data_IF_571849270237
#
_entry.id   IF_571849270237
#
_cell.length_a   1.000
_cell.length_b   1.000
_cell.length_c   1.000
_cell.angle_alpha   90.00
_cell.angle_beta   90.00
_cell.angle_gamma   90.00
#
_symmetry.space_group_name_H-M   'P 1'
#
loop_
_entity.id
_entity.type
_entity.pdbx_description
1 polymer ?
#
# COMPACT_ATOMS: atom_id res chain seq x y z
N UNK A 1 -10.96 -59.95 -5.68
CA UNK A 1 -12.64 -60.31 -5.72
C UNK A 1 -13.09 -58.62 -5.22
N UNK A 2 -14.35 -58.60 -5.89
CA UNK A 2 -14.02 -57.88 -6.83
C UNK A 2 -14.51 -56.10 -6.68
N UNK A 3 -14.46 -55.23 -7.40
CA UNK A 3 -14.84 -53.85 -7.93
C UNK A 3 -16.34 -53.86 -7.82
N UNK A 4 -16.94 -52.81 -7.43
CA UNK A 4 -18.89 -52.52 -7.45
C UNK A 4 -18.17 -50.59 -8.23
N UNK A 5 -18.53 -50.63 -9.29
CA UNK A 5 -18.80 -49.36 -10.27
C UNK A 5 -20.38 -49.02 -9.67
N UNK A 6 -20.47 -47.61 -9.58
CA UNK A 6 -21.52 -46.91 -10.44
C UNK A 6 -21.65 -45.37 -10.60
N UNK A 7 -21.86 -45.31 -12.13
CA UNK A 7 -22.23 -44.37 -12.42
C UNK A 7 -22.89 -43.01 -11.97
N UNK A 8 -23.06 -42.07 -11.77
CA UNK A 8 -23.66 -40.88 -11.42
C UNK A 8 -24.11 -40.62 -12.67
N UNK A 9 -25.13 -40.52 -13.08
CA UNK A 9 -26.13 -39.74 -14.51
C UNK A 9 -26.36 -37.80 -14.28
N UNK A 10 -25.95 -37.73 -15.20
CA UNK A 10 -26.52 -36.59 -15.53
C UNK A 10 -27.35 -35.90 -15.95
N UNK A 11 -28.42 -35.27 -14.87
CA UNK A 11 -29.51 -34.50 -15.52
C UNK A 11 -29.95 -33.66 -15.86
N UNK A 12 -30.22 -32.96 -16.82
CA UNK A 12 -30.48 -31.07 -17.16
C UNK A 12 -31.98 -30.88 -16.66
N UNK A 13 -31.32 -29.82 -15.84
CA UNK A 13 -32.96 -28.66 -15.63
C UNK A 13 -33.06 -27.40 -16.19
N UNK A 14 -34.14 -27.08 -16.80
CA UNK A 14 -34.40 -26.47 -17.95
C UNK A 14 -34.43 -24.82 -17.41
N UNK A 15 -33.86 -23.79 -17.98
CA UNK A 15 -33.76 -22.30 -18.40
C UNK A 15 -35.80 -21.99 -18.35
N UNK A 16 -35.65 -21.44 -17.13
CA UNK A 16 -37.46 -20.87 -17.13
C UNK A 16 -36.91 -19.18 -17.48
N UNK A 17 -37.05 -19.06 -18.97
CA UNK A 17 -37.35 -17.10 -19.08
C UNK A 17 -38.43 -16.60 -18.94
N UNK A 18 -38.30 -15.73 -18.15
CA UNK A 18 -39.26 -14.64 -18.06
C UNK A 18 -39.09 -13.08 -18.90
N UNK A 19 -39.82 -13.19 -19.39
CA UNK A 19 -40.39 -12.16 -20.13
C UNK A 19 -40.63 -10.97 -19.43
N UNK A 20 -39.91 -9.97 -19.37
CA UNK A 20 -41.02 -8.54 -18.19
C UNK A 20 -40.78 -7.04 -19.70
N UNK A 21 -41.43 -7.22 -20.42
CA UNK A 21 -41.52 -6.06 -21.12
C UNK A 21 -41.82 -4.65 -20.78
N UNK A 22 -41.40 -3.89 -21.20
CA UNK A 22 -41.15 -2.17 -20.92
C UNK A 22 -42.19 -1.62 -21.97
N UNK A 23 -42.78 -1.36 -20.89
CA UNK A 23 -44.15 -0.03 -22.04
C UNK A 23 -43.50 1.63 -21.67
N UNK A 24 -43.69 2.10 -22.72
CA UNK A 24 -43.26 3.71 -22.89
C UNK A 24 -44.44 4.51 -22.13
N UNK A 25 -44.62 5.11 -21.64
CA UNK A 25 -46.04 6.24 -21.32
C UNK A 25 -45.24 7.56 -21.99
N UNK A 26 -46.39 7.85 -23.07
CA UNK A 26 -46.47 9.37 -23.87
C UNK A 26 -47.07 10.17 -22.78
N UNK A 27 -46.87 11.10 -22.90
CA UNK A 27 -47.78 12.29 -22.82
C UNK A 27 -46.79 14.05 -22.92
N UNK A 28 -46.54 14.67 -24.16
CA UNK A 28 -47.03 15.88 -24.05
C UNK A 28 -47.21 17.21 -23.24
N UNK A 29 -46.33 17.80 -23.62
CA UNK A 29 -46.74 18.98 -24.50
C UNK A 29 -45.53 20.33 -24.76
N UNK A 30 -45.15 20.62 -25.60
CA UNK A 30 -45.28 21.86 -26.25
C UNK A 30 -44.09 22.70 -25.64
N UNK A 31 -43.57 23.24 -25.92
CA UNK A 31 -42.60 24.62 -25.84
C UNK A 31 -41.82 24.99 -26.35
N UNK A 32 -41.71 25.58 -27.30
CA UNK A 32 -40.85 26.80 -28.39
C UNK A 32 -40.31 27.53 -27.80
N UNK A 33 -38.56 27.66 -27.87
CA UNK A 33 -38.16 28.74 -28.25
C UNK A 33 -36.32 28.71 -28.26
N UNK A 34 -35.80 28.97 -29.66
CA UNK A 34 -35.32 29.88 -29.84
C UNK A 34 -33.54 29.01 -29.62
N UNK A 35 -32.71 28.82 -30.91
CA UNK A 35 -31.44 28.93 -30.76
C UNK A 35 -30.86 30.50 -31.09
N UNK A 36 -29.91 30.02 -30.11
CA UNK A 36 -28.91 31.62 -30.05
C UNK A 36 -27.50 31.26 -30.61
N UNK A 37 -26.65 31.15 -31.09
CA UNK A 37 -25.11 30.72 -31.32
C UNK A 37 -24.56 32.49 -31.44
N UNK A 38 -23.74 32.27 -29.92
CA UNK A 38 -22.93 33.53 -29.78
C UNK A 38 -21.37 32.94 -29.75
N UNK A 39 -21.01 33.02 -31.24
CA UNK A 39 -19.59 33.29 -31.19
C UNK A 39 -19.44 34.67 -30.96
N UNK A 40 -18.51 34.26 -29.65
CA UNK A 40 -17.56 35.59 -28.95
C UNK A 40 -16.35 35.31 -29.53
N UNK A 41 -15.72 35.97 -30.68
CA UNK A 41 -14.55 36.42 -30.87
C UNK A 41 -14.00 37.66 -29.46
N UNK A 42 -13.24 37.02 -28.59
CA UNK A 42 -12.40 37.65 -27.64
C UNK A 42 -11.56 38.86 -28.30
N UNK A 43 -11.60 39.61 -28.36
CA UNK A 43 -10.74 40.92 -28.99
C UNK A 43 -9.93 41.08 -27.47
N UNK A 44 -8.58 40.42 -27.88
CA UNK A 44 -8.23 41.28 -26.52
C UNK A 44 -7.46 42.58 -26.92
N UNK A 45 -7.89 43.77 -26.67
CA UNK A 45 -7.09 45.40 -26.27
C UNK A 45 -6.08 45.54 -25.12
N UNK A 46 -5.11 45.17 -26.08
CA UNK A 46 -3.85 45.45 -25.59
C UNK A 46 -4.01 46.77 -25.44
N UNK A 47 -3.78 47.57 -24.27
CA UNK A 47 -3.43 49.37 -24.49
C UNK A 47 -2.06 49.10 -24.34
N UNK A 48 -1.77 50.14 -25.60
CA UNK A 48 -0.40 50.54 -25.61
C UNK A 48 0.19 51.84 -24.87
N UNK A 49 0.54 51.25 -23.86
CA UNK A 49 1.20 52.93 -23.53
C UNK A 49 2.61 52.78 -24.01
N UNK A 50 2.79 53.40 -25.16
CA UNK A 50 3.87 54.00 -25.52
C UNK A 50 4.74 55.03 -24.89
N UNK A 51 5.54 54.42 -23.86
CA UNK A 51 6.60 55.18 -23.45
C UNK A 51 7.59 55.55 -24.55
N UNK A 52 8.07 56.51 -24.81
CA UNK A 52 9.40 56.75 -25.60
C UNK A 52 10.60 57.02 -24.65
N UNK A 53 11.38 56.41 -24.56
CA UNK A 53 12.72 56.28 -24.39
C UNK A 53 13.52 56.72 -25.82
N UNK A 54 14.45 57.86 -25.98
CA UNK A 54 15.42 58.00 -26.60
C UNK A 54 16.65 56.85 -26.73
N UNK A 55 16.82 56.18 -27.74
CA UNK A 55 17.97 55.67 -28.06
C UNK A 55 18.82 54.63 -27.75
N UNK A 56 18.19 53.31 -28.02
CA UNK A 56 17.76 51.72 -28.47
C UNK A 56 17.60 51.38 -29.55
N UNK A 57 18.29 50.73 -30.75
CA UNK A 57 17.88 50.11 -31.68
C UNK A 57 17.33 49.13 -31.33
N UNK A 58 15.84 48.78 -32.52
CA UNK A 58 15.07 47.87 -32.11
C UNK A 58 15.35 46.48 -32.27
N UNK A 59 16.45 46.24 -32.77
CA UNK A 59 16.89 44.48 -33.00
C UNK A 59 17.42 43.77 -31.39
N UNK A 60 17.70 44.91 -30.53
CA UNK A 60 18.09 44.21 -29.47
C UNK A 60 17.08 43.68 -28.41
N UNK A 61 15.59 44.37 -28.58
CA UNK A 61 14.57 43.74 -27.96
C UNK A 61 13.60 42.33 -28.12
N UNK A 62 14.09 41.88 -29.15
CA UNK A 62 13.64 40.66 -29.57
C UNK A 62 14.22 39.54 -29.60
N UNK A 63 15.28 39.68 -29.26
CA UNK A 63 16.60 38.33 -28.31
C UNK A 63 16.36 37.79 -27.06
N UNK A 64 15.42 39.31 -26.31
CA UNK A 64 15.30 38.79 -24.42
C UNK A 64 14.37 38.58 -24.60
N UNK A 65 13.16 37.64 -25.33
CA UNK A 65 11.82 37.71 -24.71
C UNK A 65 12.42 36.01 -24.92
N UNK A 66 12.75 35.15 -26.33
CA UNK A 66 12.85 34.13 -26.62
C UNK A 66 13.84 33.45 -25.62
N UNK A 67 14.33 33.69 -24.66
CA UNK A 67 15.36 32.83 -23.67
C UNK A 67 14.64 32.65 -22.91
N UNK A 68 13.62 33.23 -22.37
CA UNK A 68 12.78 32.69 -20.96
C UNK A 68 11.61 32.28 -20.61
N UNK A 69 11.35 31.46 -22.01
CA UNK A 69 10.54 29.66 -21.98
C UNK A 69 11.26 28.99 -22.37
N UNK A 70 12.34 28.22 -21.46
CA UNK A 70 12.65 26.85 -21.46
C UNK A 70 11.84 26.84 -20.18
N UNK A 71 10.66 26.53 -20.77
CA UNK A 71 9.95 25.16 -19.54
C UNK A 71 10.83 24.27 -19.71
N UNK A 72 11.22 24.10 -18.35
CA UNK A 72 11.49 22.67 -18.07
C UNK A 72 10.89 21.88 -18.22
N UNK A 73 10.17 21.23 -18.73
CA UNK A 73 9.40 20.10 -19.05
C UNK A 73 9.85 19.12 -17.78
N UNK A 74 9.43 18.31 -16.66
CA UNK A 74 9.62 17.68 -16.07
C UNK A 74 10.05 16.44 -16.59
N UNK A 75 11.40 16.23 -16.40
CA UNK A 75 11.66 14.80 -16.98
C UNK A 75 11.39 14.05 -15.47
N UNK A 76 10.13 14.49 -14.67
CA UNK A 76 9.99 13.44 -13.58
C UNK A 76 9.31 12.13 -13.57
N UNK A 77 8.95 11.33 -15.10
CA UNK A 77 8.54 10.22 -15.01
C UNK A 77 9.53 9.07 -14.38
N UNK A 78 11.11 9.27 -15.14
CA UNK A 78 12.33 8.75 -15.51
C UNK A 78 13.07 8.39 -14.16
N UNK A 79 12.81 9.92 -13.61
CA UNK A 79 13.94 9.58 -12.58
C UNK A 79 14.15 8.73 -11.36
N UNK A 80 12.72 8.32 -10.79
CA UNK A 80 12.50 7.23 -10.06
C UNK A 80 12.54 5.93 -10.55
N UNK A 81 12.99 5.54 -11.52
CA UNK A 81 13.30 4.18 -11.96
C UNK A 81 15.17 3.78 -12.25
N UNK A 82 15.76 5.22 -12.62
CA UNK A 82 16.71 5.21 -12.07
C UNK A 82 18.15 5.69 -11.57
N UNK A 83 17.13 6.19 -9.98
CA UNK A 83 17.95 6.09 -8.61
C UNK A 83 19.16 5.29 -8.52
N UNK A 84 19.90 5.80 -8.44
CA UNK A 84 21.49 4.78 -7.49
C UNK A 84 20.95 3.65 -6.73
N UNK A 85 21.11 2.43 -6.92
CA UNK A 85 21.05 1.38 -5.82
C UNK A 85 22.33 0.98 -4.91
N UNK A 86 22.47 1.45 -4.16
CA UNK A 86 23.88 1.34 -3.01
C UNK A 86 23.41 0.10 -2.29
N UNK A 87 22.63 -0.70 -2.48
CA UNK A 87 22.22 -2.29 -1.43
C UNK A 87 22.83 -3.34 -2.27
N UNK A 88 23.37 -4.30 -1.72
CA UNK A 88 23.40 -5.73 -2.19
C UNK A 88 22.47 -6.85 -1.08
N UNK A 89 21.87 -7.12 -1.79
CA UNK A 89 20.41 -8.05 -1.94
C UNK A 89 21.50 -9.55 -1.38
N UNK A 90 21.42 -10.23 0.09
CA UNK A 90 21.68 -11.14 0.45
C UNK A 90 21.26 -12.69 -0.28
N UNK A 91 22.16 -13.25 -0.83
CA UNK A 91 22.06 -13.95 -1.84
C UNK A 91 21.12 -15.79 -0.93
N UNK A 92 20.39 -16.07 -1.44
CA UNK A 92 19.54 -17.68 -1.19
C UNK A 92 18.32 -17.03 0.20
N UNK A 93 17.72 -17.72 0.80
CA UNK A 93 17.54 -17.28 2.22
C UNK A 93 18.07 -17.25 3.22
N UNK A 94 17.82 -15.41 3.90
CA UNK A 94 18.30 -15.56 4.85
C UNK A 94 17.93 -15.36 6.03
N UNK A 95 16.32 -15.96 5.60
CA UNK A 95 15.80 -16.62 7.02
C UNK A 95 14.90 -17.59 7.16
N UNK A 96 15.92 -18.88 6.80
CA UNK A 96 15.35 -20.10 6.88
C UNK A 96 14.65 -20.66 8.07
N UNK A 97 13.06 -21.22 7.77
CA UNK A 97 12.13 -21.61 8.44
C UNK A 97 12.25 -22.84 9.16
N UNK A 98 11.73 -23.42 10.29
CA UNK A 98 11.90 -24.33 11.12
C UNK A 98 11.77 -25.77 9.99
N UNK A 99 12.96 -26.81 10.09
CA UNK A 99 12.03 -28.17 9.66
C UNK A 99 12.42 -28.13 8.32
N UNK A 100 13.09 -27.30 7.70
CA UNK A 100 13.58 -26.96 6.08
C UNK A 100 12.02 -26.34 5.51
N UNK A 101 11.06 -26.10 6.17
CA UNK A 101 10.03 -24.90 5.52
C UNK A 101 10.04 -24.65 4.67
N UNK A 102 9.30 -24.15 3.40
CA UNK A 102 9.49 -23.03 2.58
C UNK A 102 8.65 -21.99 3.22
N UNK A 103 9.02 -21.02 3.19
CA UNK A 103 8.07 -19.49 3.20
C UNK A 103 6.92 -19.67 2.23
N UNK A 104 5.67 -19.09 3.26
CA UNK A 104 4.88 -19.08 2.06
C UNK A 104 4.83 -17.33 1.90
N UNK A 105 3.54 -17.21 1.13
CA UNK A 105 3.75 -15.67 1.04
C UNK A 105 4.01 -14.65 2.17
N UNK A 106 4.75 -13.76 2.02
CA UNK A 106 5.11 -12.65 3.17
C UNK A 106 4.86 -11.33 2.76
N UNK A 107 3.87 -10.86 3.32
CA UNK A 107 3.19 -9.57 3.13
C UNK A 107 4.00 -8.59 3.63
N UNK A 108 4.45 -8.83 5.07
CA UNK A 108 4.73 -7.68 5.77
C UNK A 108 5.64 -8.15 6.93
N UNK A 109 6.53 -7.17 7.20
CA UNK A 109 7.52 -7.32 8.42
C UNK A 109 7.75 -5.86 8.93
N UNK A 110 8.32 -6.35 10.46
CA UNK A 110 8.97 -4.71 10.96
C UNK A 110 9.21 -5.34 11.82
N UNK A 111 10.02 -4.15 12.69
CA UNK A 111 11.57 -4.13 13.56
C UNK A 111 10.70 -4.69 15.07
N UNK A 112 11.50 -4.37 16.37
CA UNK A 112 11.66 -4.69 17.42
C UNK A 112 11.89 -3.07 17.67
N UNK A 113 11.34 -2.43 18.18
CA UNK A 113 11.85 -1.10 19.18
C UNK A 113 12.86 -0.35 19.05
N UNK A 114 13.77 -1.56 19.49
CA UNK A 114 15.15 -1.20 19.55
C UNK A 114 16.08 -1.23 18.26
N UNK A 115 15.25 -1.65 17.10
CA UNK A 115 15.87 -2.38 15.63
C UNK A 115 16.74 -2.99 16.07
N UNK A 116 16.84 -3.91 16.81
CA UNK A 116 18.06 -5.29 17.19
C UNK A 116 17.67 -6.54 16.40
N UNK A 117 15.74 -6.24 16.25
CA UNK A 117 15.23 -8.22 16.04
C UNK A 117 13.96 -7.56 15.02
N UNK A 118 13.59 -8.65 13.64
CA UNK A 118 13.14 -8.63 12.87
C UNK A 118 11.43 -9.15 13.30
N UNK A 119 10.34 -8.98 13.01
CA UNK A 119 9.32 -9.23 12.78
C UNK A 119 8.92 -9.65 11.67
N UNK A 120 8.40 -11.46 11.15
CA UNK A 120 7.61 -11.07 9.93
C UNK A 120 6.75 -12.07 10.05
N UNK A 121 5.73 -11.92 9.14
CA UNK A 121 4.77 -12.90 9.44
C UNK A 121 4.77 -14.01 7.57
N UNK A 122 4.01 -15.28 8.10
CA UNK A 122 4.08 -16.29 7.07
C UNK A 122 2.95 -17.15 7.05
N UNK A 123 2.43 -16.97 5.78
CA UNK A 123 0.73 -17.00 5.32
C UNK A 123 1.23 -19.11 5.11
N UNK A 124 1.37 -19.65 6.46
CA UNK A 124 1.40 -20.91 6.69
C UNK A 124 2.01 -22.28 5.47
N UNK A 125 3.15 -21.48 4.44
CA UNK A 125 3.42 -21.94 3.21
C UNK A 125 3.20 -22.05 2.22
N UNK A 126 1.70 -21.19 2.48
CA UNK A 126 0.91 -21.02 0.85
C UNK A 126 0.49 -19.31 1.15
N UNK A 127 -1.00 -19.16 0.56
CA UNK A 127 -1.19 -17.66 0.14
C UNK A 127 -2.18 -17.12 1.02
N UNK A 128 -2.55 -18.26 2.37
CA UNK A 128 -3.44 -18.03 3.32
C UNK A 128 -3.40 -19.60 4.46
N UNK A 129 -3.56 -19.38 5.29
CA UNK A 129 -3.74 -20.14 6.56
C UNK A 129 -5.20 -20.95 6.79
N UNK A 130 -6.34 -20.90 5.82
CA UNK A 130 -7.31 -21.53 5.91
C UNK A 130 -7.17 -23.18 6.09
N UNK A 131 -7.55 -23.93 7.28
CA UNK A 131 -7.99 -25.41 6.93
C UNK A 131 -6.13 -25.32 7.48
N UNK A 132 -4.77 -24.87 7.49
CA UNK A 132 -3.48 -24.66 8.66
C UNK A 132 -3.44 -24.59 9.47
N UNK A 133 -3.78 -25.56 10.52
CA UNK A 133 -3.73 -25.09 12.35
C UNK A 133 -2.85 -25.29 13.13
N UNK A 134 -1.83 -25.92 12.35
CA UNK A 134 -0.64 -26.49 12.88
C UNK A 134 0.75 -25.47 12.75
N UNK A 135 0.88 -24.33 11.86
CA UNK A 135 2.29 -24.17 11.58
C UNK A 135 2.19 -22.60 12.26
N UNK A 136 2.91 -21.93 12.56
CA UNK A 136 3.69 -21.04 13.27
C UNK A 136 3.01 -20.18 12.47
N UNK A 137 3.09 -19.03 12.68
CA UNK A 137 2.74 -17.67 11.37
C UNK A 137 3.72 -16.27 11.64
N UNK A 138 3.63 -16.27 12.78
CA UNK A 138 4.70 -14.56 13.32
C UNK A 138 6.00 -15.36 14.39
N UNK A 139 6.90 -14.66 13.48
CA UNK A 139 8.32 -15.34 13.27
C UNK A 139 9.14 -13.67 13.97
N UNK A 140 9.87 -13.39 15.32
CA UNK A 140 10.87 -13.02 15.34
C UNK A 140 12.50 -13.78 14.98
N UNK A 141 13.36 -13.12 14.20
CA UNK A 141 14.57 -13.22 13.77
C UNK A 141 15.63 -12.10 14.61
N UNK A 142 16.37 -12.64 14.67
CA UNK A 142 17.91 -11.85 14.78
C UNK A 142 18.54 -11.31 13.51
N UNK A 143 19.21 -10.64 13.07
CA UNK A 143 19.90 -9.96 12.30
C UNK A 143 20.51 -10.60 11.38
N UNK A 144 21.25 -12.34 11.80
CA UNK A 144 21.73 -13.15 10.90
C UNK A 144 20.37 -14.02 10.55
N UNK A 145 19.52 -13.65 10.73
CA UNK A 145 18.42 -14.44 10.47
C UNK A 145 18.22 -15.98 11.40
N UNK A 146 18.59 -15.67 12.22
CA UNK A 146 18.30 -17.51 13.16
C UNK A 146 16.80 -16.60 13.97
N UNK A 147 15.95 -17.51 14.25
CA UNK A 147 14.69 -17.54 14.80
C UNK A 147 14.96 -17.52 16.16
N UNK A 148 14.57 -15.96 17.35
CA UNK A 148 14.64 -15.79 18.32
C UNK A 148 13.20 -16.65 18.83
N UNK A 149 11.96 -16.20 18.19
CA UNK A 149 10.81 -16.43 18.87
C UNK A 149 9.93 -16.93 17.67
N UNK A 150 8.97 -17.78 17.31
CA UNK A 150 7.52 -18.09 16.55
C UNK A 150 6.38 -18.66 17.45
N UNK A 151 5.12 -18.42 16.76
CA UNK A 151 4.15 -18.46 17.79
C UNK A 151 3.09 -18.37 16.12
N UNK A 152 1.46 -18.39 16.88
CA UNK A 152 0.52 -18.02 15.91
C UNK A 152 -0.15 -19.12 15.05
N UNK A 153 0.16 -20.66 15.84
CA UNK A 153 -0.42 -21.84 15.09
C UNK A 153 -2.16 -21.75 14.97
N UNK A 154 -2.99 -21.57 14.32
CA UNK A 154 -4.71 -21.56 13.99
C UNK A 154 -5.03 -20.39 14.11
N UNK A 155 -4.43 -19.06 14.35
CA UNK A 155 -4.69 -18.08 15.11
C UNK A 155 -5.00 -17.10 14.08
N UNK A 156 -4.64 -17.42 12.20
CA UNK A 156 -5.02 -16.51 11.36
C UNK A 156 -5.96 -17.26 10.15
N UNK A 157 -6.12 -16.65 9.58
CA UNK A 157 -6.69 -16.50 8.10
C UNK A 157 -5.57 -16.49 7.14
N UNK A 158 -6.16 -14.82 6.94
CA UNK A 158 -4.80 -14.39 6.23
C UNK A 158 -4.32 -13.22 6.49
N UNK A 159 -3.13 -13.52 7.48
CA UNK A 159 -1.89 -12.17 8.33
C UNK A 159 -1.47 -11.51 7.09
N UNK A 160 -1.63 -9.82 6.83
CA UNK A 160 -1.64 -9.29 6.01
C UNK A 160 -0.49 -7.87 6.68
N UNK A 161 -0.81 -6.89 7.54
CA UNK A 161 0.24 -6.48 8.03
C UNK A 161 0.42 -7.01 9.89
N UNK A 162 1.95 -6.24 9.92
CA UNK A 162 2.46 -6.54 11.13
C UNK A 162 3.38 -5.18 11.19
N UNK A 163 2.48 -4.39 12.93
CA UNK A 163 3.38 -3.50 13.65
C UNK A 163 4.23 -3.72 15.03
N UNK A 164 5.28 -3.41 15.03
CA UNK A 164 5.70 -3.91 16.72
C UNK A 164 5.39 -2.16 17.44
N UNK A 165 4.69 -1.97 18.03
CA UNK A 165 4.70 -1.10 19.20
C UNK A 165 5.76 -0.69 19.96
N UNK A 166 6.13 0.69 20.64
CA UNK A 166 7.12 1.38 21.18
C UNK A 166 6.99 0.04 22.01
N UNK A 167 6.05 -0.42 22.86
CA UNK A 167 6.20 -1.31 24.07
C UNK A 167 6.66 -2.94 23.94
N UNK A 168 6.71 -3.23 22.56
CA UNK A 168 7.24 -4.61 21.79
C UNK A 168 6.26 -5.40 21.95
N UNK A 169 4.84 -4.89 21.87
CA UNK A 169 3.72 -5.89 21.51
C UNK A 169 3.61 -6.14 20.23
N UNK A 170 3.10 -7.23 19.47
CA UNK A 170 3.05 -7.57 18.31
C UNK A 170 1.29 -7.05 17.14
N UNK A 171 1.22 -6.36 16.68
CA UNK A 171 0.11 -6.34 16.12
C UNK A 171 -0.28 -6.76 14.68
N UNK A 172 -0.85 -7.68 14.71
CA UNK A 172 -1.34 -8.12 13.36
C UNK A 172 -2.49 -7.63 12.68
N UNK A 173 -2.74 -7.41 11.22
CA UNK A 173 -4.03 -7.34 10.70
C UNK A 173 -4.88 -8.92 9.72
N UNK A 174 -5.22 -9.41 10.39
CA UNK A 174 -5.72 -10.31 9.67
C UNK A 174 -6.83 -10.04 8.54
N UNK A 175 -6.77 -10.28 7.23
CA UNK A 175 -7.74 -9.04 6.50
C UNK A 175 -9.04 -10.04 6.15
N UNK A 176 -8.72 -11.70 5.85
CA UNK A 176 -10.10 -12.30 5.24
C UNK A 176 -10.02 -13.43 6.54
N UNK A 177 -12.00 -13.32 6.17
CA UNK A 177 -12.58 -14.32 7.35
C UNK A 177 -12.78 -15.90 6.85
N UNK A 178 -12.27 -16.31 7.52
CA UNK A 178 -12.17 -17.96 7.62
C UNK A 178 -13.57 -18.57 7.37
N UNK A 179 -14.18 -19.71 6.58
CA UNK A 179 -15.63 -20.37 5.84
C UNK A 179 -16.02 -20.57 7.16
N UNK A 180 -15.67 -20.96 8.62
CA UNK A 180 -16.47 -21.08 10.01
C UNK A 180 -17.31 -19.59 9.83
N UNK A 181 -16.89 -18.74 9.75
CA UNK A 181 -17.19 -16.98 10.51
C UNK A 181 -16.84 -16.81 11.53
N UNK A 182 -15.51 -17.31 12.13
CA UNK A 182 -15.21 -17.39 13.23
C UNK A 182 -13.73 -16.67 13.41
N UNK A 183 -12.74 -16.60 12.39
CA UNK A 183 -11.39 -15.39 12.97
C UNK A 183 -11.62 -14.95 10.85
N UNK A 184 -10.51 -14.04 11.26
CA UNK A 184 -10.10 -12.82 10.60
C UNK A 184 -10.71 -11.37 10.59
N UNK A 185 -10.82 -10.74 9.44
CA UNK A 185 -11.69 -9.26 9.45
C UNK A 185 -11.23 -8.47 10.89
N UNK A 186 -9.85 -9.13 11.23
CA UNK A 186 -9.63 -8.02 13.04
C UNK A 186 -8.26 -7.41 12.80
N UNK A 187 -8.03 -6.91 13.78
CA UNK A 187 -6.69 -6.79 14.03
C UNK A 187 -6.19 -7.18 15.71
N UNK A 188 -5.08 -7.62 15.91
CA UNK A 188 -4.87 -8.08 17.15
C UNK A 188 -3.61 -7.36 17.49
N UNK A 189 -3.67 -7.31 18.97
CA UNK A 189 -2.39 -6.94 19.62
C UNK A 189 -2.13 -7.98 20.85
N UNK A 190 -1.25 -8.61 20.36
CA UNK A 190 -0.36 -9.91 21.19
C UNK A 190 0.83 -9.45 22.28
N UNK A 191 1.30 -9.96 22.75
CA UNK A 191 2.71 -9.80 23.78
C UNK A 191 3.54 -10.76 22.74
N UNK A 192 5.25 -9.72 23.01
CA UNK A 192 5.96 -10.74 22.43
C UNK A 192 5.85 -12.01 22.51
N UNK A 193 5.81 -12.77 22.98
CA UNK A 193 4.84 -14.72 23.35
C UNK A 193 4.21 -14.71 22.73
N UNK A 194 3.22 -14.43 22.16
CA UNK A 194 2.20 -14.77 21.63
C UNK A 194 0.68 -14.61 22.03
N UNK A 195 0.92 -14.10 23.26
CA UNK A 195 -0.95 -13.71 24.21
C UNK A 195 -1.39 -12.57 23.41
N UNK A 196 -2.67 -13.04 23.41
CA UNK A 196 -3.76 -11.88 23.00
C UNK A 196 -4.03 -11.13 23.55
N UNK A 197 -4.14 -9.43 24.08
CA UNK A 197 -4.29 -8.35 24.53
C UNK A 197 -5.13 -7.66 24.49
N UNK A 198 -5.33 -7.33 22.66
CA UNK A 198 -6.27 -6.49 22.13
C UNK A 198 -6.84 -7.38 20.97
N UNK A 199 -8.38 -7.14 21.09
CA UNK A 199 -9.11 -7.46 19.14
C UNK A 199 -9.93 -6.32 18.93
N UNK A 200 -9.52 -5.63 17.61
CA UNK A 200 -10.17 -4.84 17.05
C UNK A 200 -11.16 -5.67 15.42
N UNK A 201 -12.34 -5.22 15.78
CA UNK A 201 -13.00 -5.87 14.89
C UNK A 201 -13.86 -6.72 15.39
N UNK A 202 -14.78 -7.50 14.38
CA UNK A 202 -15.31 -8.72 14.79
C UNK A 202 -15.35 -10.28 14.33
N UNK A 203 -14.69 -11.14 15.18
CA UNK A 203 -13.98 -12.08 13.94
C UNK A 203 -15.28 -12.90 13.21
N UNK A 204 -14.32 -13.32 11.92
CA UNK A 204 -15.04 -13.56 10.83
C UNK A 204 -16.55 -12.71 10.30
N UNK A 205 -16.49 -11.81 10.48
CA UNK A 205 -17.37 -10.64 10.31
C UNK A 205 -16.85 -9.31 9.67
N UNK A 206 -16.89 -9.47 8.27
CA UNK A 206 -16.79 -7.61 7.05
C UNK A 206 -17.76 -6.69 7.70
N UNK A 207 -17.34 -5.84 7.85
CA UNK A 207 -18.78 -4.93 7.28
C UNK A 207 -17.79 -3.44 7.59
N UNK A 208 -18.07 -2.45 7.62
CA UNK A 208 -18.12 -0.74 7.78
C UNK A 208 -19.20 -0.18 8.97
N UNK A 209 -18.76 -0.68 10.09
CA UNK A 209 -19.16 -0.47 11.15
C UNK A 209 -18.33 -0.21 12.40
N UNK A 210 -18.01 0.51 13.56
CA UNK A 210 -17.39 1.12 14.53
C UNK A 210 -16.92 -0.37 15.06
N UNK A 211 -17.41 -1.54 15.09
CA UNK A 211 -16.82 -2.48 15.49
C UNK A 211 -16.58 -3.89 14.35
N UNK A 212 -16.60 -3.37 13.09
CA UNK A 212 -16.21 -4.50 12.12
C UNK A 212 -15.24 -3.68 11.05
N UNK A 213 -14.59 -4.54 10.58
CA UNK A 213 -13.86 -4.06 9.58
C UNK A 213 -13.77 -5.13 8.33
N UNK A 214 -13.72 -4.65 6.83
CA UNK A 214 -13.69 -5.76 6.13
C UNK A 214 -12.50 -5.68 5.01
N UNK A 215 -11.36 -6.61 5.29
CA UNK A 215 -10.07 -6.67 5.03
C UNK A 215 -9.24 -5.88 5.59
N UNK A 216 -8.73 -5.73 6.44
CA UNK A 216 -7.99 -5.08 7.07
C UNK A 216 -6.60 -4.77 6.37
N UNK A 217 -5.65 -3.98 5.89
CA UNK A 217 -4.69 -4.12 5.45
C UNK A 217 -3.52 -4.11 6.40
N UNK A 218 -3.06 -3.36 7.20
CA UNK A 218 -2.01 -2.88 7.96
C UNK A 218 -2.98 -1.73 9.05
N UNK A 219 -1.84 -1.63 10.18
CA UNK A 219 -2.43 -1.06 11.32
C UNK A 219 -0.77 -0.50 11.97
N UNK A 220 -1.03 0.82 12.32
CA UNK A 220 0.42 1.39 12.78
C UNK A 220 -0.21 2.57 14.23
N UNK A 221 0.87 2.15 15.37
CA UNK A 221 0.50 2.37 16.81
C UNK A 221 1.51 3.72 17.07
N UNK A 222 0.53 4.86 17.29
CA UNK A 222 1.61 6.04 16.67
C UNK A 222 2.03 6.17 18.60
N UNK A 223 3.00 7.23 18.74
CA UNK A 223 3.47 7.06 20.09
C UNK A 223 2.84 7.54 21.45
N UNK A 224 1.48 8.19 20.93
CA UNK A 224 0.54 8.55 21.90
C UNK A 224 -0.13 7.19 22.46
N UNK A 225 0.19 6.47 21.53
CA UNK A 225 -0.90 5.01 21.94
C UNK A 225 -2.16 4.95 21.31
N UNK A 226 -2.49 6.11 20.05
CA UNK A 226 -3.40 5.91 19.42
C UNK A 226 -3.12 4.75 18.19
N UNK A 227 -4.08 4.34 17.79
CA UNK A 227 -3.95 3.06 16.80
C UNK A 227 -4.70 3.47 15.40
N UNK A 228 -3.78 3.26 14.34
CA UNK A 228 -4.32 3.48 13.17
C UNK A 228 -4.71 1.95 12.16
N UNK A 229 -5.60 2.17 11.67
CA UNK A 229 -5.88 0.97 10.95
C UNK A 229 -6.41 1.01 9.07
N UNK A 230 -5.43 0.73 8.27
CA UNK A 230 -6.07 0.81 6.89
C UNK A 230 -6.93 -0.21 6.80
N UNK A 231 -8.34 0.01 6.09
CA UNK A 231 -9.37 -0.90 6.33
C UNK A 231 -9.99 -0.78 4.78
N UNK A 232 -9.71 -2.12 3.84
CA UNK A 232 -10.34 -2.33 3.00
C UNK A 232 -8.85 -2.97 1.50
N UNK A 233 -9.13 -4.05 1.78
CA UNK A 233 -8.34 -4.43 0.48
C UNK A 233 -8.71 -4.02 -0.62
N UNK A 234 -10.06 -5.13 -1.44
CA UNK A 234 -10.66 -4.67 -2.75
C UNK A 234 -10.28 -2.99 -2.98
N UNK A 235 -10.24 -3.11 -3.95
CA UNK A 235 -10.36 -1.21 -4.49
C UNK A 235 -11.43 -0.80 -4.28
N UNK A 236 -12.69 -1.86 -4.43
CA UNK A 236 -14.03 -1.74 -4.03
C UNK A 236 -14.58 -1.65 -2.74
N UNK A 237 -13.70 -2.12 -1.73
CA UNK A 237 -13.89 -2.37 -0.08
C UNK A 237 -14.50 -1.27 0.40
N UNK A 238 -14.23 -0.68 2.46
CA UNK A 238 -14.35 0.20 2.81
C UNK A 238 -13.35 1.43 2.31
N UNK A 239 -12.06 1.44 1.95
CA UNK A 239 -11.53 2.20 1.58
C UNK A 239 -11.38 3.59 2.49
N UNK A 240 -11.12 2.92 4.02
CA UNK A 240 -11.24 3.90 4.71
C UNK A 240 -9.92 3.69 5.71
N UNK A 241 -9.39 4.46 6.48
CA UNK A 241 -8.69 4.80 7.79
C UNK A 241 -9.54 5.08 9.20
N UNK A 242 -9.52 3.96 9.91
CA UNK A 242 -9.99 3.93 11.48
C UNK A 242 -9.15 3.97 12.44
N UNK A 243 -9.43 5.63 13.57
CA UNK A 243 -8.40 5.60 14.40
C UNK A 243 -9.15 5.12 15.58
N UNK A 244 -8.16 4.08 16.19
CA UNK A 244 -8.87 4.24 17.98
C UNK A 244 -8.06 4.45 19.00
N UNK A 245 -8.36 4.29 20.11
CA UNK A 245 -7.79 5.02 21.25
C UNK A 245 -6.80 3.53 22.04
N UNK A 246 -5.58 3.86 22.93
CA UNK A 246 -5.08 2.52 22.99
C UNK A 246 -5.60 1.33 23.60
N UNK A 247 -7.05 1.52 24.44
CA UNK A 247 -7.77 0.69 24.92
C UNK A 247 -8.36 -0.14 23.67
N UNK A 248 -8.53 0.35 22.45
CA UNK A 248 -9.23 -0.28 21.45
C UNK A 248 -10.74 0.39 20.92
N UNK A 249 -10.72 1.37 21.81
CA UNK A 249 -12.57 2.04 21.69
C UNK A 249 -12.06 3.05 20.62
N UNK A 250 -13.05 2.86 19.81
CA UNK A 250 -13.01 3.78 18.38
C UNK A 250 -13.38 4.79 18.56
N UNK A 251 -12.57 5.69 17.80
CA UNK A 251 -12.45 7.50 18.26
C UNK A 251 -12.99 8.15 16.46
N UNK A 252 -12.58 7.56 15.69
CA UNK A 252 -13.02 8.16 14.19
C UNK A 252 -12.87 7.70 13.17
N UNK A 253 -13.11 8.15 12.03
CA UNK A 253 -12.64 7.34 10.59
C UNK A 253 -12.72 8.42 9.98
N UNK A 254 -11.50 8.51 8.31
CA UNK A 254 -11.83 9.12 7.31
C UNK A 254 -11.95 7.90 5.73
N UNK A 255 -11.86 9.34 4.94
CA UNK A 255 -11.87 8.23 3.84
C UNK A 255 -13.22 7.46 3.12
N UNK A 256 -12.86 7.48 1.65
CA UNK A 256 -14.32 6.25 1.17
C UNK A 256 -13.49 6.31 0.04
N UNK A 257 -14.33 4.94 -1.14
CA UNK A 257 -13.49 5.14 -2.42
C UNK A 257 -13.32 6.02 -3.37
N UNK A 258 -12.38 6.58 -3.58
CA UNK A 258 -12.39 7.28 -4.95
C UNK A 258 -10.66 7.64 -5.00
N UNK A 259 -10.42 8.95 -5.62
CA UNK A 259 -9.01 9.33 -6.10
C UNK A 259 -8.98 10.50 -5.85
N UNK A 260 -9.68 11.26 -5.38
CA UNK A 260 -9.52 12.63 -4.93
C UNK A 260 -8.60 12.86 -3.36
N UNK A 261 -8.56 14.18 -2.60
CA UNK A 261 -8.08 14.12 -1.85
C UNK A 261 -8.53 13.54 -0.16
N UNK A 262 -8.23 12.55 0.34
CA UNK A 262 -8.99 12.28 1.15
C UNK A 262 -10.00 10.61 0.79
N UNK A 263 -9.52 10.68 -0.49
CA UNK A 263 -10.58 8.91 -0.74
C UNK A 263 -9.06 7.93 -0.75
N UNK A 264 -9.47 6.75 -1.05
CA UNK A 264 -8.99 6.03 -0.90
C UNK A 264 -8.94 4.70 -2.30
N UNK A 265 -7.85 3.83 -2.60
CA UNK A 265 -8.65 2.85 -3.23
C UNK A 265 -7.74 1.63 -2.87
N UNK A 266 -7.67 0.58 -2.05
CA UNK A 266 -6.49 0.13 -1.56
C UNK A 266 -5.77 0.64 -0.29
N UNK A 267 -6.36 1.59 0.31
CA UNK A 267 -5.25 1.96 1.33
C UNK A 267 -4.07 0.70 2.32
N UNK A 268 -3.30 0.53 1.81
CA UNK A 268 -3.01 -0.87 2.08
C UNK A 268 -1.47 -0.86 3.27
N UNK A 269 -0.83 0.00 3.31
CA UNK A 269 0.40 0.29 4.28
C UNK A 269 0.09 1.52 5.02
N UNK A 270 0.57 1.39 5.97
CA UNK A 270 0.50 2.89 7.09
C UNK A 270 2.14 3.51 7.46
N UNK A 271 2.44 3.89 7.49
CA UNK A 271 3.71 4.17 8.45
C UNK A 271 3.95 6.08 9.03
N UNK A 272 4.31 6.26 9.62
CA UNK A 272 4.06 7.50 10.61
C UNK A 272 5.75 8.27 11.10
N UNK A 273 6.00 9.33 10.41
CA UNK A 273 6.88 10.15 10.67
C UNK A 273 7.72 11.13 12.03
N UNK A 274 8.73 11.60 12.27
CA UNK A 274 8.88 11.76 13.49
C UNK A 274 7.95 13.12 13.76
N UNK A 275 7.38 13.86 13.57
CA UNK A 275 6.66 14.82 13.68
C UNK A 275 4.63 14.56 14.19
N UNK A 276 4.89 13.06 13.57
CA UNK A 276 3.59 12.38 13.34
C UNK A 276 2.26 12.56 12.58
N UNK A 277 3.22 12.80 11.52
CA UNK A 277 2.21 13.19 10.51
C UNK A 277 1.83 11.26 10.18
N UNK A 278 0.70 10.90 9.51
CA UNK A 278 0.54 9.53 8.91
C UNK A 278 0.61 9.65 7.40
N UNK A 279 1.21 8.63 6.99
CA UNK A 279 1.48 8.16 5.86
C UNK A 279 0.84 7.21 5.00
N UNK A 280 -0.01 7.26 4.03
CA UNK A 280 -1.20 6.32 3.37
C UNK A 280 -0.97 5.50 2.03
N UNK A 281 -0.24 4.16 2.02
CA UNK A 281 -0.01 3.97 0.88
C UNK A 281 -1.42 3.72 -0.21
N UNK A 282 -1.50 4.51 -0.80
CA UNK A 282 -2.97 4.34 -1.70
C UNK A 282 -2.87 3.71 -2.69
N UNK A 283 -2.29 2.47 -2.69
CA UNK A 283 -2.45 1.39 -3.77
C UNK A 283 -2.39 1.60 -5.15
N UNK A 284 -3.71 1.53 -5.08
CA UNK A 284 -4.64 1.65 -6.75
C UNK A 284 -4.51 2.88 -7.21
N UNK A 285 -4.42 3.72 -6.47
CA UNK A 285 -4.24 5.36 -7.13
C UNK A 285 -2.83 5.56 -7.22
N UNK A 286 -1.52 4.79 -6.69
CA UNK A 286 -0.31 4.91 -7.42
C UNK A 286 0.17 6.07 -6.95
N UNK A 287 -0.25 5.99 -5.21
CA UNK A 287 0.30 7.66 -4.36
C UNK A 287 0.60 7.01 -3.09
N UNK A 288 1.13 8.16 -2.18
CA UNK A 288 1.16 8.04 -0.82
C UNK A 288 -0.06 9.32 -0.33
N UNK A 289 -0.84 8.85 0.25
CA UNK A 289 -1.31 10.23 1.07
C UNK A 289 -0.96 10.72 2.34
N UNK A 290 -0.18 11.93 2.74
CA UNK A 290 -0.22 12.34 4.02
C UNK A 290 -1.06 12.94 4.54
N UNK A 291 -1.77 12.53 6.05
CA UNK A 291 -2.41 13.05 6.82
C UNK A 291 -1.97 13.90 8.48
N UNK A 292 -2.89 14.40 9.14
CA UNK A 292 -2.31 14.43 10.49
C UNK A 292 -2.89 13.40 10.67
N UNK A 293 -3.08 13.20 12.68
CA UNK A 293 -3.39 12.13 13.13
C UNK A 293 -5.24 12.35 13.93
N UNK A 294 -5.53 13.71 12.85
CA UNK A 294 -7.11 14.24 12.95
C UNK A 294 -7.60 13.63 11.32
N UNK A 295 -7.12 13.16 10.67
CA UNK A 295 -7.96 13.30 9.33
C UNK A 295 -7.26 14.04 8.33
N UNK A 296 -6.94 15.29 8.62
CA UNK A 296 -6.96 16.38 7.90
C UNK A 296 -5.93 15.94 6.57
N UNK A 297 -6.29 16.07 5.60
CA UNK A 297 -5.19 15.58 4.39
C UNK A 297 -4.13 17.16 4.22
N UNK A 298 -2.59 16.34 4.33
CA UNK A 298 -1.84 17.47 4.22
C UNK A 298 -1.42 17.31 2.49
N UNK A 299 -1.26 16.37 1.73
CA UNK A 299 -0.65 16.20 0.24
C UNK A 299 -0.39 14.91 -0.26
N UNK A 300 -0.12 14.72 -1.51
CA UNK A 300 0.18 13.48 -2.54
C UNK A 300 1.62 13.65 -2.60
N UNK A 301 2.05 12.15 -2.43
CA UNK A 301 3.19 11.58 -3.22
C UNK A 301 3.33 10.84 -4.21
N UNK A 302 3.63 11.36 -5.30
CA UNK A 302 3.05 10.79 -6.66
C UNK A 302 3.90 10.21 -7.59
N UNK A 303 5.25 9.70 -7.23
CA UNK A 303 6.31 9.21 -7.58
C UNK A 303 6.99 8.12 -6.80
N UNK A 304 5.61 7.25 -6.30
CA UNK A 304 6.39 6.00 -5.86
C UNK A 304 5.93 4.32 -6.05
N UNK A 305 5.15 4.34 -7.40
CA UNK A 305 4.28 3.46 -7.95
C UNK A 305 3.43 2.97 -7.05
N UNK A 306 2.85 1.62 -7.44
CA UNK A 306 1.72 1.28 -6.79
C UNK A 306 2.19 0.74 -5.06
N UNK A 307 1.59 1.86 -3.92
CA UNK A 307 2.36 1.54 -2.64
C UNK A 307 1.76 0.54 -1.76
N UNK A 308 3.00 -0.35 -2.15
CA UNK A 308 2.04 -1.72 -0.87
C UNK A 308 2.90 -1.43 0.23
N UNK A 309 3.59 -1.17 0.72
CA UNK A 309 4.49 -1.80 1.66
C UNK A 309 5.11 0.13 2.11
N UNK A 310 5.10 0.36 3.31
CA UNK A 310 5.49 1.85 3.79
C UNK A 310 6.16 1.32 5.17
N UNK A 311 7.24 2.39 5.66
CA UNK A 311 7.98 2.17 6.27
C UNK A 311 8.95 4.03 6.49
N UNK A 312 8.93 4.56 7.53
CA UNK A 312 9.75 5.42 7.95
C UNK A 312 11.17 5.39 8.84
N UNK A 313 12.20 5.60 8.36
CA UNK A 313 13.55 5.28 9.36
C UNK A 313 13.78 6.29 10.37
N UNK A 314 14.72 6.73 11.39
CA UNK A 314 14.42 7.53 12.51
C UNK A 314 15.56 8.85 11.73
N UNK A 315 15.58 9.18 10.35
CA UNK A 315 16.15 10.23 9.87
C UNK A 315 15.32 10.60 9.01
N UNK A 316 13.78 10.47 8.95
CA UNK A 316 12.72 10.61 8.28
C UNK A 316 12.56 10.09 6.79
N UNK A 317 13.37 9.17 6.28
CA UNK A 317 13.06 8.58 4.76
C UNK A 317 12.56 7.57 5.37
N UNK A 318 11.85 7.63 3.86
CA UNK A 318 10.70 7.39 3.68
C UNK A 318 10.81 6.14 2.66
N UNK A 319 10.78 4.70 3.04
CA UNK A 319 10.71 3.86 2.08
C UNK A 319 9.29 3.04 1.77
N UNK A 320 9.11 3.01 0.21
CA UNK A 320 7.77 2.55 -0.44
C UNK A 320 8.31 1.34 -1.53
N UNK A 321 7.67 0.27 -0.92
CA UNK A 321 7.56 -1.16 -1.24
C UNK A 321 6.90 -1.21 -3.01
N UNK A 322 6.92 -1.55 -3.81
CA UNK A 322 6.28 -1.65 -5.30
C UNK A 322 6.12 -2.51 -5.54
N UNK A 323 5.16 -3.84 -5.38
CA UNK A 323 5.91 -5.29 -5.78
C UNK A 323 4.47 -5.58 -7.31
N UNK A 324 3.76 -4.42 -7.64
CA UNK A 324 2.52 -4.56 -8.45
C UNK A 324 2.77 -4.00 -10.08
N UNK A 325 3.39 -3.11 -9.79
CA UNK A 325 3.52 -2.23 -11.03
C UNK A 325 3.97 -2.91 -12.37
N UNK A 326 3.20 -2.91 -13.51
CA UNK A 326 3.75 -3.86 -14.50
C UNK A 326 3.19 -2.91 -15.72
N UNK A 327 3.07 -3.28 -16.85
CA UNK A 327 3.05 -2.15 -18.30
C UNK A 327 1.38 -2.20 -18.24
N UNK A 328 0.48 -2.90 -17.57
CA UNK A 328 -0.74 -2.42 -17.56
C UNK A 328 -1.60 -1.61 -16.48
N UNK A 329 -0.79 -2.23 -15.30
CA UNK A 329 -1.14 -1.25 -14.09
C UNK A 329 -0.50 -0.23 -13.84
N UNK A 330 0.54 0.14 -13.91
CA UNK A 330 0.98 1.19 -13.78
C UNK A 330 2.78 1.61 -14.52
N UNK A 331 1.79 1.81 -16.17
CA UNK A 331 3.02 1.83 -17.02
C UNK A 331 4.36 3.19 -16.57
N UNK A 332 5.49 2.66 -16.93
CA UNK A 332 6.77 3.28 -16.81
C UNK A 332 7.07 3.31 -15.90
N UNK A 333 6.38 2.44 -14.78
CA UNK A 333 7.41 2.07 -13.79
C UNK A 333 7.66 0.92 -13.10
N UNK A 334 8.82 0.71 -12.64
CA UNK A 334 9.43 -0.42 -11.73
C UNK A 334 9.36 -0.98 -11.07
N UNK A 335 8.78 -2.00 -10.01
CA UNK A 335 9.20 -2.69 -9.43
C UNK A 335 10.14 -2.73 -8.27
N UNK A 336 9.81 -2.65 -7.15
CA UNK A 336 11.29 -2.09 -5.96
C UNK A 336 10.92 -1.83 -5.01
N UNK A 337 11.88 -1.49 -4.35
CA UNK A 337 11.82 -0.37 -2.85
C UNK A 337 12.34 0.88 -3.07
N UNK A 338 11.91 1.90 -3.49
CA UNK A 338 12.33 3.38 -3.52
C UNK A 338 12.79 4.05 -2.21
N UNK A 339 13.23 4.51 -2.08
CA UNK A 339 13.78 5.91 -0.75
C UNK A 339 13.48 6.92 -1.21
N UNK A 340 13.31 7.63 -0.68
CA UNK A 340 12.76 8.97 -0.71
C UNK A 340 12.86 10.17 0.45
N UNK A 341 13.19 10.73 0.22
CA UNK A 341 13.84 11.87 1.58
C UNK A 341 12.55 12.91 1.47
N UNK A 342 12.36 12.77 2.63
CA UNK A 342 10.43 13.12 2.52
C UNK A 342 10.75 14.96 3.29
N UNK A 343 12.03 15.51 3.29
CA UNK A 343 12.15 17.18 3.31
C UNK A 343 12.29 17.78 2.06
N UNK A 344 12.13 16.93 0.82
CA UNK A 344 11.71 17.44 -0.95
C UNK A 344 11.16 16.51 -1.46
N UNK A 345 10.95 15.09 -0.91
CA UNK A 345 10.32 13.98 -1.62
C UNK A 345 10.99 13.83 -3.14
N UNK A 346 12.12 13.82 -2.60
CA UNK A 346 12.97 13.17 -4.28
C UNK A 346 13.48 11.87 -3.80
N UNK A 347 13.38 11.00 -4.99
CA UNK A 347 13.34 9.03 -4.70
C UNK A 347 14.99 9.76 -4.69
N UNK A 348 15.81 8.70 -3.70
CA UNK A 348 17.65 8.80 -3.42
C UNK A 348 17.95 7.82 -3.50
N UNK A 349 17.44 6.88 -3.47
CA UNK A 349 17.86 5.24 -4.12
C UNK A 349 16.59 4.21 -4.78
N UNK A 350 17.20 3.62 -5.45
CA UNK A 350 16.06 2.61 -5.95
C UNK A 350 16.45 0.96 -5.67
N UNK A 351 16.15 0.02 -4.83
CA UNK A 351 16.33 -1.24 -4.93
C UNK A 351 15.16 -1.87 -6.11
N UNK A 352 15.64 -2.55 -7.00
CA UNK A 352 14.86 -2.75 -8.40
C UNK A 352 14.52 -4.26 -8.16
N UNK A 353 13.56 -4.43 -8.27
CA UNK A 353 13.28 -5.96 -8.61
C UNK A 353 13.85 -6.28 -9.83
N UNK A 354 14.86 -7.49 -9.43
CA UNK A 354 15.68 -8.25 -10.78
C UNK A 354 14.62 -8.72 -11.70
N UNK A 355 13.76 -8.88 -11.89
CA UNK A 355 12.72 -9.83 -12.89
C UNK A 355 12.72 -8.91 -13.92
N UNK A 356 13.60 -8.59 -15.06
CA UNK A 356 13.28 -8.00 -16.18
C UNK A 356 12.19 -7.62 -17.05
N UNK A 357 11.42 -8.67 -17.16
CA UNK A 357 9.72 -8.64 -17.52
C UNK A 357 8.52 -8.10 -16.57
N UNK A 358 8.15 -7.32 -16.60
CA UNK A 358 7.33 -6.39 -15.64
C UNK A 358 6.06 -6.87 -15.34
N UNK A 359 5.47 -8.13 -16.54
CA UNK A 359 4.20 -8.64 -16.94
C UNK A 359 4.37 -9.92 -16.16
N UNK A 360 5.99 -10.33 -16.10
CA UNK A 360 6.08 -11.63 -14.57
C UNK A 360 5.64 -11.33 -13.20
N UNK A 361 4.39 -11.98 -13.52
CA UNK A 361 4.04 -12.23 -11.51
C UNK A 361 4.43 -13.15 -10.85
N UNK A 362 5.00 -14.10 -11.25
CA UNK A 362 5.76 -14.83 -10.46
C UNK A 362 7.10 -14.51 -9.38
N UNK A 363 7.80 -13.58 -9.73
CA UNK A 363 8.14 -12.91 -8.79
C UNK A 363 8.07 -11.48 -8.91
N UNK A 364 8.07 -10.75 -7.39
CA UNK A 364 7.85 -9.69 -7.19
C UNK A 364 8.86 -8.96 -6.18
N UNK A 365 8.80 -7.74 -6.11
CA UNK A 365 9.69 -6.85 -4.83
C UNK A 365 9.13 -6.71 -3.96
N UNK A 366 9.44 -6.99 -3.29
CA UNK A 366 8.47 -6.73 -1.29
C UNK A 366 7.13 -5.59 -1.82
N UNK A 367 6.22 -6.73 -0.63
CA UNK A 367 4.84 -6.06 -0.32
C UNK A 367 5.22 -5.62 1.02
N UNK A 368 5.76 -6.34 1.81
CA UNK A 368 6.42 -5.53 3.17
C UNK A 368 7.48 -4.58 2.46
N UNK A 369 7.65 -3.73 3.76
CA UNK A 369 9.34 -3.03 3.80
C UNK A 369 8.97 -2.77 5.39
N UNK A 370 10.65 -3.19 5.94
CA UNK A 370 11.56 -2.76 7.28
C UNK A 370 13.10 -1.62 7.04
N UNK A 371 13.32 -1.11 7.61
CA UNK A 371 14.55 -0.62 7.64
C UNK A 371 15.70 -0.60 9.28
N UNK A 372 16.78 -1.33 9.28
CA UNK A 372 17.31 -1.47 10.88
C UNK A 372 18.51 -0.29 10.99
N UNK A 373 18.53 0.09 12.03
CA UNK A 373 19.13 1.48 12.30
C UNK A 373 20.67 1.37 11.65
N UNK A 374 20.96 -0.11 11.14
CA UNK A 374 21.98 -0.05 10.39
C UNK A 374 21.84 0.67 8.77
N UNK A 375 20.98 0.81 8.34
CA UNK A 375 20.36 1.31 7.52
C UNK A 375 19.79 -0.32 6.26
N UNK A 376 19.97 -1.28 6.66
CA UNK A 376 19.83 -2.38 6.03
C UNK A 376 18.27 -2.83 5.93
N UNK A 377 17.84 -3.06 4.41
CA UNK A 377 16.47 -3.17 4.13
C UNK A 377 15.88 -4.55 4.17
N UNK A 378 14.75 -4.65 4.68
CA UNK A 378 13.90 -6.28 4.90
C UNK A 378 12.90 -6.18 4.00
N UNK A 379 12.51 -7.10 3.10
CA UNK A 379 11.58 -6.91 2.16
C UNK A 379 10.72 -8.20 2.18
N UNK A 380 9.42 -8.17 2.58
CA UNK A 380 8.41 -8.87 2.53
C UNK A 380 7.88 -9.58 1.30
N UNK A 381 8.37 -10.30 0.82
CA UNK A 381 7.91 -10.95 -0.89
C UNK A 381 6.73 -11.91 -0.64
N UNK A 382 5.48 -12.18 -1.32
CA UNK A 382 4.35 -12.19 -1.44
C UNK A 382 4.33 -13.19 -2.66
N UNK A 383 4.94 -13.15 -3.80
CA UNK A 383 4.75 -14.31 -4.99
C UNK A 383 5.97 -14.92 -5.05
N UNK A 384 7.20 -14.31 -4.43
CA UNK A 384 8.76 -15.40 -4.63
C UNK A 384 8.46 -16.21 -3.11
N UNK A 385 7.95 -15.60 -2.04
CA UNK A 385 7.41 -16.52 -0.94
C UNK A 385 8.70 -16.13 -0.06
N UNK A 386 9.08 -14.93 0.26
CA UNK A 386 10.77 -14.76 0.79
C UNK A 386 10.44 -13.91 1.59
N UNK A 387 11.52 -13.89 2.50
CA UNK A 387 11.80 -12.35 3.65
C UNK A 387 13.26 -12.01 2.95
N UNK A 388 13.73 -11.01 2.56
CA UNK A 388 15.02 -10.40 2.08
C UNK A 388 15.42 -9.71 2.39
N UNK A 389 17.00 -9.57 2.39
CA UNK A 389 17.27 -9.05 3.71
C UNK A 389 18.37 -7.73 2.17
N UNK A 390 18.46 -6.85 1.94
CA UNK A 390 19.56 -5.76 1.19
C UNK A 390 19.88 -4.85 2.45
N UNK A 391 21.66 -5.12 1.99
CA UNK A 391 22.80 -4.58 2.98
C UNK A 391 23.26 -3.66 2.31
N UNK A 392 23.31 -2.01 3.23
CA UNK A 392 23.81 -1.45 2.85
C UNK A 392 25.06 -1.08 3.32
N UNK A 393 26.08 -1.01 2.51
CA UNK A 393 27.68 -0.97 2.74
C UNK A 393 27.97 0.32 2.86
N UNK A 394 28.80 0.23 4.21
CA UNK A 394 28.60 1.45 4.90
C UNK A 394 28.13 1.88 5.37
N UNK A 395 26.49 2.10 5.50
CA UNK A 395 25.41 2.41 6.21
C UNK A 395 24.85 3.68 6.43
N UNK A 396 25.16 4.26 4.95
CA UNK A 396 24.86 5.35 4.81
C UNK A 396 24.39 5.42 3.31
N UNK A 397 23.47 6.45 3.33
CA UNK A 397 22.93 6.48 1.76
C UNK A 397 23.61 7.85 1.19
N UNK A 398 23.52 7.97 -0.19
CA UNK A 398 24.49 9.35 -0.82
C UNK A 398 23.96 10.35 -0.57
#
# INVERSE_FOLDING_TARGET
MPFSSYPFAFLPHPLAASDLAYRPHRGLSSGWLETGFWRGRGILFINRWSLRMPGLNQIGLIVLVAAALVVTSPATGLAQNHAPNPYRTVPGVWAPLPDGRDWGSTSAVDLSPDGETIWAIDRCGQNDCEGVDNLDVVFEFDKDGNILRQWGAGQFVWPHGIHVDHEGNVWIADARGNQAGNKGHQVTKFSPDGDVVLRIGTAGVAGRTRTTLDEPNDVLVAPNGNIFVGDGHPADGNNRIVKYSPDGTYLMEWGETGSEAGQFRTPHSLAMDSEGLLYVGDRSNRRVQVFDQDGNFIRDILHVGRASGLTIDSLDRLYVADSESNYSRNPGFKRGIRVIDISDFRVIAFIPDPEPDQDNTGTTAAEGVAVDNDGNVYGAEVGPRALRKHVLPGGRLP
#
